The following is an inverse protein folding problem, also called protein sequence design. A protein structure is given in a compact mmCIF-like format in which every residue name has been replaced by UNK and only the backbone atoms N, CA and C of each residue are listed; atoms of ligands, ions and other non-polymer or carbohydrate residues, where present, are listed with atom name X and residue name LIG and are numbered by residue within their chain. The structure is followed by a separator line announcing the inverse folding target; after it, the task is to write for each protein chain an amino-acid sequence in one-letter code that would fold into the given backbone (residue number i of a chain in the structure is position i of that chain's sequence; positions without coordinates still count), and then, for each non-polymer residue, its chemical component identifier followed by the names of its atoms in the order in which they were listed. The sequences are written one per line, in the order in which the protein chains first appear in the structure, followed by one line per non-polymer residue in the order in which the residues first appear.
data_IF_322077888181
#
_entry.id   IF_322077888181
#
_cell.length_a   1.000
_cell.length_b   1.000
_cell.length_c   1.000
_cell.angle_alpha   90.00
_cell.angle_beta   90.00
_cell.angle_gamma   90.00
#
_symmetry.space_group_name_H-M   'P 1'
#
loop_
_entity.id
_entity.type
_entity.pdbx_description
1 polymer ?
#
# COMPACT_ATOMS: atom_id res chain seq x y z
N UNK A 1 6.50 -5.58 -54.26
CA UNK A 1 7.02 -5.22 -53.34
C UNK A 1 6.28 -4.64 -51.89
N UNK A 2 5.34 -5.73 -51.41
CA UNK A 2 3.94 -5.36 -50.62
C UNK A 2 4.73 -5.29 -48.99
N UNK A 3 4.88 -4.66 -48.49
CA UNK A 3 4.77 -3.72 -46.76
C UNK A 3 3.77 -4.40 -46.15
N UNK A 4 4.11 -5.53 -45.06
CA UNK A 4 3.40 -6.00 -44.07
C UNK A 4 3.55 -5.65 -43.10
N UNK A 5 2.79 -4.58 -42.13
CA UNK A 5 3.11 -4.27 -41.10
C UNK A 5 2.62 -5.51 -39.89
N UNK A 6 3.28 -5.51 -38.91
CA UNK A 6 3.05 -6.30 -37.87
C UNK A 6 1.94 -5.71 -36.87
N UNK A 7 0.94 -6.37 -37.27
CA UNK A 7 -0.42 -6.05 -36.41
C UNK A 7 0.32 -6.30 -35.15
N UNK A 8 -0.01 -5.12 -34.50
CA UNK A 8 1.00 -5.18 -32.70
C UNK A 8 -0.72 -5.73 -32.60
N UNK A 9 -0.34 -7.08 -31.46
CA UNK A 9 -1.92 -7.42 -31.00
C UNK A 9 -1.94 -6.40 -29.56
N UNK A 10 -3.10 -6.32 -29.84
CA UNK A 10 -3.97 -5.81 -28.68
C UNK A 10 -3.29 -7.10 -27.42
N UNK A 11 -3.41 -6.27 -25.97
CA UNK A 11 -2.96 -7.23 -25.00
C UNK A 11 -4.52 -7.89 -24.16
N UNK A 12 -4.27 -8.78 -23.83
CA UNK A 12 -5.13 -10.02 -23.66
C UNK A 12 -5.89 -9.24 -22.17
N UNK A 13 -6.93 -8.39 -22.21
CA UNK A 13 -7.17 -7.84 -20.96
C UNK A 13 -8.84 -8.78 -20.80
N UNK A 14 -9.11 -9.89 -21.48
CA UNK A 14 -10.28 -10.23 -21.23
C UNK A 14 -10.34 -11.22 -20.40
N UNK A 15 -9.19 -12.08 -20.25
CA UNK A 15 -9.45 -13.43 -18.82
C UNK A 15 -9.54 -12.72 -17.61
N UNK A 16 -8.91 -11.88 -17.07
CA UNK A 16 -9.29 -11.53 -15.78
C UNK A 16 -10.72 -10.94 -15.36
N UNK A 17 -11.36 -10.04 -16.07
CA UNK A 17 -12.56 -9.76 -15.91
C UNK A 17 -13.46 -10.85 -16.08
N UNK A 18 -12.84 -11.57 -16.43
CA UNK A 18 -13.85 -12.66 -17.56
C UNK A 18 -14.24 -13.67 -15.98
N UNK A 19 -12.99 -13.96 -15.55
CA UNK A 19 -12.77 -15.14 -13.69
C UNK A 19 -13.32 -14.12 -12.79
N UNK A 20 -12.93 -13.13 -12.56
CA UNK A 20 -12.78 -11.99 -11.14
C UNK A 20 -13.51 -11.21 -11.69
N UNK A 21 -14.66 -10.41 -10.60
CA UNK A 21 -15.36 -9.58 -10.89
C UNK A 21 -14.28 -8.26 -10.34
N UNK A 22 -14.52 -6.91 -11.20
CA UNK A 22 -13.79 -5.92 -11.10
C UNK A 22 -14.34 -5.52 -9.58
N UNK A 23 -13.75 -4.55 -8.61
CA UNK A 23 -13.79 -3.87 -7.59
C UNK A 23 -14.12 -2.84 -7.91
N UNK A 24 -15.17 -2.19 -7.63
CA UNK A 24 -15.98 -0.59 -7.71
C UNK A 24 -14.96 0.36 -7.84
N UNK A 25 -13.83 0.39 -7.01
CA UNK A 25 -12.90 1.32 -6.86
C UNK A 25 -11.72 1.41 -7.50
N UNK A 26 -11.65 0.10 -8.38
CA UNK A 26 -10.06 -0.12 -8.39
C UNK A 26 -9.71 1.03 -10.18
N UNK A 27 -10.61 1.81 -10.65
CA UNK A 27 -10.52 2.53 -11.80
C UNK A 27 -10.09 4.07 -11.12
N UNK A 28 -10.49 4.55 -9.63
CA UNK A 28 -10.38 5.36 -9.01
C UNK A 28 -8.46 5.07 -8.61
N UNK A 29 -8.67 4.06 -7.95
CA UNK A 29 -7.18 3.86 -7.34
C UNK A 29 -5.67 3.60 -8.69
N UNK A 30 -6.37 3.28 -9.58
CA UNK A 30 -5.36 2.80 -11.22
C UNK A 30 -5.28 4.31 -11.40
N UNK A 31 -5.88 5.48 -11.20
CA UNK A 31 -5.66 7.00 -11.44
C UNK A 31 -4.33 7.53 -10.60
N UNK A 32 -5.09 7.27 -9.23
CA UNK A 32 -3.83 7.51 -8.41
C UNK A 32 -2.21 7.02 -8.25
N UNK A 33 -2.50 5.96 -8.58
CA UNK A 33 -1.57 4.57 -8.70
C UNK A 33 -0.71 5.72 -9.88
N UNK A 34 -0.92 5.80 -11.05
CA UNK A 34 -0.57 6.41 -12.41
C UNK A 34 -0.13 7.91 -12.25
N UNK A 35 -0.88 8.70 -11.24
CA UNK A 35 -0.81 10.33 -10.87
C UNK A 35 1.13 10.25 -10.03
N UNK A 36 0.75 9.61 -9.10
CA UNK A 36 1.87 9.18 -8.07
C UNK A 36 3.30 8.46 -8.56
N UNK A 37 2.80 7.24 -9.88
CA UNK A 37 4.50 7.16 -10.15
C UNK A 37 4.64 8.26 -11.46
N UNK A 38 4.04 8.59 -12.22
CA UNK A 38 4.27 10.21 -13.04
C UNK A 38 4.73 10.75 -11.93
N UNK A 39 4.49 11.40 -11.01
CA UNK A 39 4.86 12.65 -10.28
C UNK A 39 6.12 12.13 -9.43
N UNK A 40 6.24 11.12 -9.12
CA UNK A 40 7.44 10.70 -8.52
C UNK A 40 8.58 10.70 -9.77
N UNK A 41 8.56 9.98 -10.71
CA UNK A 41 9.03 9.19 -11.88
C UNK A 41 10.16 10.81 -12.14
N UNK A 42 9.05 11.69 -12.58
CA UNK A 42 9.56 13.26 -13.39
C UNK A 42 10.41 13.70 -12.58
N UNK A 43 10.15 13.74 -11.04
CA UNK A 43 11.30 14.14 -10.02
C UNK A 43 12.16 13.32 -9.97
N UNK A 44 13.05 11.85 -10.72
CA UNK A 44 13.94 11.68 -10.76
C UNK A 44 13.60 10.43 -9.35
N UNK A 45 12.47 10.32 -8.91
CA UNK A 45 12.75 9.55 -7.86
C UNK A 45 12.29 7.98 -8.34
N UNK A 46 12.91 6.69 -7.82
CA UNK A 46 12.33 5.60 -8.08
C UNK A 46 11.32 5.23 -7.26
N UNK A 47 10.36 4.28 -8.14
CA UNK A 47 9.06 3.58 -7.38
C UNK A 47 8.87 2.42 -7.37
N UNK A 48 8.26 2.04 -6.25
CA UNK A 48 8.82 0.38 -5.75
C UNK A 48 6.99 0.12 -5.39
N UNK A 49 6.91 -0.97 -6.31
CA UNK A 49 5.22 -1.50 -5.55
C UNK A 49 5.61 -2.60 -4.45
N UNK A 50 4.89 -2.44 -3.31
CA UNK A 50 5.58 -3.88 -2.33
C UNK A 50 3.92 -4.12 -2.73
N UNK A 51 3.63 -5.71 -2.28
CA UNK A 51 2.94 -6.15 -2.07
C UNK A 51 2.95 -7.12 -0.42
N UNK A 52 1.51 -6.83 0.12
CA UNK A 52 1.55 -7.20 1.71
C UNK A 52 0.35 -7.62 2.53
N UNK A 53 0.90 -8.78 2.79
CA UNK A 53 -0.18 -9.70 3.50
C UNK A 53 -0.71 -10.38 2.92
N UNK A 54 -1.78 -11.47 3.29
CA UNK A 54 -2.51 -12.65 2.91
C UNK A 54 -4.04 -12.26 1.80
N UNK A 55 -3.84 -12.96 0.80
CA UNK A 55 -5.41 -12.99 0.45
C UNK A 55 -6.23 -14.22 0.64
N UNK A 56 -7.69 -13.73 0.41
CA UNK A 56 -8.51 -14.87 0.58
C UNK A 56 -9.21 -14.80 -0.08
N UNK A 57 -10.22 -15.90 -0.50
CA UNK A 57 -11.12 -16.59 -1.81
C UNK A 57 -12.66 -16.41 -0.78
N UNK A 58 -13.50 -15.75 -0.95
CA UNK A 58 -14.99 -16.35 -1.13
C UNK A 58 -15.75 -17.64 -1.25
N UNK A 59 -16.06 -18.47 0.00
CA UNK A 59 -16.95 -19.73 -0.36
C UNK A 59 -18.32 -19.40 -1.15
N UNK A 60 -18.99 -18.26 -0.26
CA UNK A 60 -20.35 -17.98 -1.43
C UNK A 60 -20.55 -16.44 -1.66
N UNK A 61 -21.38 -16.15 -2.36
CA UNK A 61 -21.82 -15.21 -2.84
C UNK A 61 -21.91 -13.98 -1.64
N UNK A 62 -22.73 -14.22 -0.29
CA UNK A 62 -22.89 -13.45 0.75
C UNK A 62 -21.52 -14.06 1.74
N UNK A 63 -20.61 -13.50 1.12
CA UNK A 63 -19.17 -14.22 1.87
C UNK A 63 -19.50 -13.84 3.56
N UNK A 64 -19.92 -15.38 4.33
CA UNK A 64 -19.39 -15.21 5.42
C UNK A 64 -17.84 -16.28 6.02
N UNK A 65 -17.93 -17.12 4.71
CA UNK A 65 -17.15 -17.94 5.14
C UNK A 65 -15.12 -17.59 4.00
N UNK A 66 -14.09 -17.67 3.68
CA UNK A 66 -13.37 -18.38 2.67
C UNK A 66 -12.33 -19.09 3.15
N UNK A 67 -11.72 -19.23 2.49
CA UNK A 67 -10.31 -19.53 2.24
C UNK A 67 -9.10 -18.28 2.61
N UNK A 68 -8.40 -18.36 3.19
CA UNK A 68 -7.13 -17.52 3.67
C UNK A 68 -5.66 -17.94 3.38
N UNK A 69 -4.72 -17.13 3.13
CA UNK A 69 -3.72 -17.36 2.77
C UNK A 69 -3.18 -16.90 3.97
N UNK A 70 -2.60 -17.16 4.79
CA UNK A 70 -2.18 -16.74 5.95
C UNK A 70 -0.84 -15.34 5.88
N UNK A 71 -0.88 -14.45 5.93
CA UNK A 71 0.57 -13.58 6.17
C UNK A 71 0.20 -12.55 6.86
N UNK A 72 1.09 -11.88 7.90
CA UNK A 72 0.33 -10.61 9.08
C UNK A 72 0.71 -9.46 8.19
N UNK A 73 1.94 -9.75 6.67
CA UNK A 73 2.05 -8.26 6.41
C UNK A 73 3.22 -7.64 7.23
N UNK A 74 4.00 -8.74 7.90
CA UNK A 74 5.26 -8.33 8.62
C UNK A 74 5.95 -7.57 7.74
N UNK A 75 6.42 -8.45 6.59
CA UNK A 75 7.58 -8.37 5.29
C UNK A 75 7.73 -7.44 4.55
N UNK A 76 6.68 -6.99 4.32
CA UNK A 76 5.99 -6.36 3.81
C UNK A 76 5.81 -4.79 4.30
N UNK A 77 5.31 -4.75 5.38
CA UNK A 77 5.43 -3.44 5.83
C UNK A 77 7.05 -2.83 6.26
N UNK A 78 7.86 -3.89 7.04
CA UNK A 78 9.36 -3.75 7.15
C UNK A 78 10.37 -3.12 6.13
N UNK A 79 9.79 -3.72 5.27
CA UNK A 79 10.64 -3.35 3.70
C UNK A 79 10.16 -1.87 2.80
N UNK A 80 8.58 -1.84 3.15
CA UNK A 80 8.47 -0.56 2.92
C UNK A 80 8.87 0.74 3.90
N UNK A 81 9.25 1.10 5.08
CA UNK A 81 10.18 1.64 5.66
C UNK A 81 11.89 2.09 4.88
N UNK A 82 11.82 0.50 5.25
CA UNK A 82 13.46 0.80 3.90
C UNK A 82 13.55 0.79 3.35
N UNK A 83 12.13 0.72 2.27
CA UNK A 83 13.06 1.90 1.01
C UNK A 83 12.56 3.02 0.95
N UNK A 84 11.69 3.75 1.61
CA UNK A 84 11.10 4.88 2.18
C UNK A 84 12.38 5.45 2.82
N UNK A 85 13.06 4.74 3.69
CA UNK A 85 14.50 5.50 3.97
C UNK A 85 15.50 5.36 3.20
N UNK A 86 15.10 4.22 2.02
CA UNK A 86 16.40 4.19 0.92
C UNK A 86 16.33 5.78 -0.41
N UNK A 87 15.14 6.58 0.14
CA UNK A 87 14.93 7.88 -0.86
C UNK A 87 14.14 6.83 -1.84
N UNK A 88 13.11 5.88 -1.54
CA UNK A 88 12.12 5.54 -2.94
C UNK A 88 11.05 5.97 -2.44
N UNK A 89 10.17 6.19 -3.15
CA UNK A 89 8.23 5.91 -3.38
C UNK A 89 7.82 5.08 -2.96
N UNK A 90 6.72 4.76 -2.21
CA UNK A 90 6.51 3.52 -2.41
C UNK A 90 4.77 3.52 -2.42
N UNK A 91 4.16 2.44 -3.67
CA UNK A 91 2.83 1.87 -3.37
C UNK A 91 2.77 0.62 -2.51
N UNK A 92 2.18 0.64 -1.49
CA UNK A 92 1.84 -0.20 -0.58
C UNK A 92 0.39 -0.88 -0.77
N UNK A 93 0.57 -1.74 -1.39
CA UNK A 93 -0.60 -2.74 -1.83
C UNK A 93 -0.08 -3.86 -0.81
N UNK A 94 -1.62 -3.58 0.49
CA UNK A 94 -1.62 -4.61 1.47
C UNK A 94 -2.89 -4.77 1.75
N UNK A 95 -3.13 -5.98 2.54
CA UNK A 95 -4.45 -6.61 2.97
C UNK A 95 -4.83 -5.56 4.09
N UNK A 96 -6.23 -5.82 4.18
CA UNK A 96 -7.08 -4.81 4.98
C UNK A 96 -6.64 -5.24 6.57
N UNK A 97 -6.40 -4.65 7.45
CA UNK A 97 -5.95 -5.24 8.70
C UNK A 97 -4.52 -5.94 9.05
N UNK A 98 -4.09 -6.30 7.83
CA UNK A 98 -2.06 -6.48 8.11
C UNK A 98 -1.56 -6.07 8.61
N UNK A 99 -0.26 -5.68 9.03
CA UNK A 99 0.38 -5.03 9.61
C UNK A 99 1.01 -3.84 8.41
N UNK A 100 0.60 -2.65 9.01
CA UNK A 100 0.76 -1.33 8.30
C UNK A 100 2.79 -0.53 8.60
N UNK A 101 2.87 -0.04 7.38
CA UNK A 101 4.26 0.89 7.91
C UNK A 101 4.43 1.77 8.82
N UNK A 102 5.45 1.53 9.93
CA UNK A 102 5.44 2.56 10.91
C UNK A 102 4.85 2.03 12.05
N UNK A 103 3.50 1.67 11.73
CA UNK A 103 2.44 1.39 13.24
C UNK A 103 2.56 -0.48 13.64
N UNK A 104 3.16 -1.01 13.12
CA UNK A 104 3.29 -2.66 12.64
C UNK A 104 4.01 -2.66 14.11
N UNK A 105 5.07 -1.80 14.66
CA UNK A 105 5.33 -1.38 16.17
C UNK A 105 5.09 -1.51 17.10
N UNK A 106 3.70 -1.15 16.98
CA UNK A 106 2.90 -0.82 18.10
C UNK A 106 1.29 -2.14 18.13
N UNK A 107 1.52 -2.76 17.74
CA UNK A 107 0.40 -3.86 17.24
C UNK A 107 0.34 -5.04 18.25
N UNK A 108 -0.57 -5.02 19.23
CA UNK A 108 -0.91 -5.32 20.67
C UNK A 108 -0.91 -4.62 21.73
N UNK A 109 -0.45 -3.18 21.65
CA UNK A 109 -0.49 -2.32 22.41
C UNK A 109 -2.34 -1.19 22.22
N UNK A 110 -2.67 -1.53 23.34
CA UNK A 110 -3.93 -0.74 23.69
C UNK A 110 -3.58 0.87 23.81
N UNK A 111 -4.05 1.33 22.68
CA UNK A 111 -3.47 2.93 22.20
C UNK A 111 -3.99 3.88 23.85
N UNK A 112 -5.37 3.82 24.32
CA UNK A 112 -5.74 4.49 25.00
C UNK A 112 -5.23 4.24 26.49
N UNK A 113 -4.54 3.15 26.57
CA UNK A 113 -3.50 2.89 27.82
C UNK A 113 -2.22 3.33 27.73
N UNK A 114 -1.72 3.75 26.72
CA UNK A 114 -0.13 4.72 26.50
C UNK A 114 -0.84 6.32 26.13
N UNK A 115 -2.19 6.32 26.65
CA UNK A 115 -2.56 8.01 26.14
C UNK A 115 -2.59 8.49 28.26
N UNK A 116 -1.91 9.81 28.14
CA UNK A 116 -2.49 10.64 29.12
C UNK A 116 -2.83 12.26 28.98
N UNK A 117 -4.53 12.32 29.79
CA UNK A 117 -4.51 13.48 29.57
C UNK A 117 -3.51 14.54 30.51
N UNK A 118 -2.96 15.47 29.56
CA UNK A 118 -2.69 16.88 30.80
C UNK A 118 -3.82 18.06 30.52
N UNK A 119 -4.48 18.46 31.67
CA UNK A 119 -5.42 19.42 32.09
C UNK A 119 -4.54 20.55 32.37
N UNK A 120 -4.30 21.87 31.64
CA UNK A 120 -3.46 22.54 32.36
C UNK A 120 -3.75 24.11 31.71
N UNK A 121 -4.44 24.97 32.80
CA UNK A 121 -5.09 26.15 32.27
C UNK A 121 -5.48 26.62 30.68
N UNK A 122 -6.35 27.24 30.75
CA UNK A 122 -7.01 27.31 29.56
C UNK A 122 -7.37 26.21 28.46
N UNK A 123 -7.98 25.95 28.22
CA UNK A 123 -8.98 25.29 26.88
C UNK A 123 -8.18 24.42 25.92
N UNK A 124 -6.83 24.46 26.63
CA UNK A 124 -6.00 23.50 25.39
C UNK A 124 -5.30 22.23 26.23
N UNK A 125 -6.16 20.95 25.52
CA UNK A 125 -6.24 19.90 26.53
C UNK A 125 -4.63 19.54 25.40
N UNK A 126 -3.35 19.21 26.29
CA UNK A 126 -2.60 18.18 25.38
C UNK A 126 -2.73 16.39 25.69
N UNK A 127 -2.24 15.91 25.24
CA UNK A 127 -1.94 14.79 24.96
C UNK A 127 -0.68 14.31 25.09
N UNK A 128 -0.11 13.58 26.03
CA UNK A 128 1.12 13.14 26.55
C UNK A 128 1.19 11.58 26.02
N UNK A 129 2.46 10.56 25.90
CA UNK A 129 2.66 9.67 25.26
C UNK A 129 3.44 8.49 26.47
N UNK A 130 3.20 7.55 27.20
CA UNK A 130 3.86 6.43 27.74
C UNK A 130 4.88 5.95 26.85
N UNK A 131 6.10 6.49 26.42
CA UNK A 131 7.40 5.87 26.01
C UNK A 131 7.43 4.69 26.29
N UNK A 132 7.40 4.43 27.70
CA UNK A 132 7.82 2.27 27.70
C UNK A 132 6.75 1.78 27.33
N UNK A 133 5.49 2.19 26.92
CA UNK A 133 4.23 1.29 26.49
C UNK A 133 4.94 1.56 24.87
N UNK A 134 4.73 2.60 24.16
CA UNK A 134 4.95 2.57 22.74
C UNK A 134 6.56 2.96 22.73
N UNK A 135 7.98 2.49 22.55
CA UNK A 135 9.21 2.65 22.42
C UNK A 135 9.50 3.24 21.41
N UNK A 136 10.48 4.14 21.46
CA UNK A 136 10.64 5.19 20.22
C UNK A 136 9.54 5.92 18.90
N UNK A 137 8.42 5.78 19.87
CA UNK A 137 7.01 6.65 19.29
C UNK A 137 7.66 8.13 18.13
N UNK A 138 7.93 8.36 19.43
CA UNK A 138 8.93 10.26 18.65
C UNK A 138 9.30 10.28 17.25
N UNK A 139 10.02 9.29 17.03
CA UNK A 139 11.30 8.97 16.16
C UNK A 139 10.44 8.68 15.22
N UNK A 140 9.66 7.37 15.58
CA UNK A 140 8.74 6.75 14.58
C UNK A 140 7.32 8.02 13.68
N UNK A 141 6.71 8.43 14.95
CA UNK A 141 6.33 9.68 14.57
C UNK A 141 6.36 10.85 13.43
N UNK A 142 7.80 11.32 13.85
CA UNK A 142 8.37 12.04 13.02
C UNK A 142 8.73 11.78 11.86
N UNK A 143 9.30 10.52 11.49
CA UNK A 143 9.54 9.93 10.44
C UNK A 143 8.18 10.09 9.49
N UNK A 144 7.23 9.20 10.19
CA UNK A 144 6.02 8.88 9.15
C UNK A 144 5.55 10.21 8.73
N UNK A 145 5.35 10.95 9.58
CA UNK A 145 5.19 12.84 9.03
C UNK A 145 6.17 13.54 7.90
N UNK A 146 6.60 12.88 8.21
CA UNK A 146 7.95 13.86 7.12
C UNK A 146 7.73 12.71 5.50
N UNK A 147 7.27 11.16 5.58
CA UNK A 147 7.14 10.32 4.91
C UNK A 147 5.55 10.95 4.29
N UNK A 148 4.13 11.39 5.11
CA UNK A 148 3.59 12.02 4.95
C UNK A 148 3.47 13.51 4.04
N UNK A 149 3.91 14.04 4.40
CA UNK A 149 4.48 15.51 4.02
C UNK A 149 5.10 15.65 2.66
N UNK A 150 6.12 14.80 2.43
CA UNK A 150 6.50 14.52 1.46
C UNK A 150 5.39 13.69 0.44
N UNK A 151 4.77 12.84 0.78
CA UNK A 151 3.79 12.35 -0.19
C UNK A 151 4.62 11.35 -1.02
N UNK A 152 5.52 10.36 -0.20
CA UNK A 152 6.23 9.19 -0.68
C UNK A 152 5.49 7.91 0.02
N UNK A 153 4.17 7.94 0.39
CA UNK A 153 3.80 6.69 0.61
C UNK A 153 2.31 6.81 -0.09
N UNK A 154 1.80 5.74 -0.81
CA UNK A 154 0.25 5.63 -1.42
C UNK A 154 0.13 4.49 -0.69
N UNK A 155 -0.83 4.06 -0.08
CA UNK A 155 -1.37 2.87 0.98
C UNK A 155 -2.37 2.63 -0.11
N UNK A 156 -2.17 1.04 -0.51
CA UNK A 156 -3.63 1.19 -1.21
C UNK A 156 -4.25 -0.46 -1.39
N UNK A 157 -5.45 -0.74 -0.26
CA UNK A 157 -5.76 -1.69 -0.02
C UNK A 157 -6.65 -2.49 -0.55
N UNK A 158 -6.09 -4.21 -0.26
CA UNK A 158 -7.25 -4.99 -1.06
C UNK A 158 -7.58 -5.62 0.66
N UNK A 159 -8.37 -6.94 0.12
CA UNK A 159 -9.76 -8.06 1.07
C UNK A 159 -9.47 -9.05 0.18
N UNK A 160 -9.59 -9.24 -0.58
CA UNK A 160 -9.91 -10.17 -1.68
C UNK A 160 -8.92 -10.96 -2.79
N UNK A 161 -8.79 -12.06 -3.34
CA UNK A 161 -7.64 -12.33 -4.39
C UNK A 161 -8.03 -11.76 -5.57
N UNK A 162 -9.44 -11.12 -5.70
CA UNK A 162 -9.83 -10.22 -6.91
C UNK A 162 -9.35 -9.08 -6.85
N UNK A 163 -9.66 -8.76 -5.72
CA UNK A 163 -9.22 -6.87 -5.31
C UNK A 163 -7.87 -6.90 -5.41
N UNK A 164 -7.13 -8.11 -4.99
CA UNK A 164 -5.60 -7.81 -5.44
C UNK A 164 -4.80 -8.33 -6.66
N UNK A 165 -5.43 -9.16 -7.69
CA UNK A 165 -5.16 -9.03 -8.99
C UNK A 165 -5.57 -8.21 -9.90
N UNK A 166 -6.54 -7.28 -9.53
CA UNK A 166 -7.13 -5.76 -10.10
C UNK A 166 -6.35 -5.06 -9.73
N UNK A 167 -5.81 -4.71 -8.72
CA UNK A 167 -5.01 -3.36 -8.22
C UNK A 167 -3.70 -3.79 -8.58
N UNK A 168 -3.13 -4.76 -8.70
CA UNK A 168 -1.29 -5.74 -9.16
C UNK A 168 -1.68 -5.26 -10.51
N UNK A 169 -2.53 -5.42 -11.52
CA UNK A 169 -2.43 -4.95 -12.77
C UNK A 169 -2.28 -3.71 -12.92
N UNK A 170 -3.31 -2.89 -12.15
CA UNK A 170 -3.42 -1.14 -12.15
C UNK A 170 -2.24 -1.08 -12.26
N UNK A 171 -1.25 -1.09 -10.63
CA UNK A 171 -0.07 -0.84 -10.48
C UNK A 171 0.93 -1.43 -11.75
N UNK A 172 0.72 -2.38 -12.23
CA UNK A 172 2.11 -2.65 -13.03
C UNK A 172 1.88 -1.83 -14.04
N UNK A 173 0.34 -1.25 -14.61
CA UNK A 173 0.63 -0.74 -15.41
C UNK A 173 0.58 0.69 -15.73
N UNK A 174 0.35 1.31 -14.12
CA UNK A 174 1.42 2.81 -13.38
C UNK A 174 2.74 2.79 -13.39
N UNK A 175 3.43 1.76 -13.25
CA UNK A 175 4.62 1.77 -13.32
C UNK A 175 5.80 1.46 -14.47
N UNK A 176 4.58 1.10 -15.15
CA UNK A 176 5.15 0.76 -16.45
C UNK A 176 5.73 2.34 -17.35
N UNK A 177 5.05 3.17 -16.77
CA UNK A 177 5.68 4.60 -17.38
C UNK A 177 6.98 5.51 -17.33
N UNK A 178 7.48 4.59 -16.16
CA UNK A 178 8.07 5.37 -15.35
C UNK A 178 9.73 4.29 -15.64
N UNK A 179 9.37 3.19 -16.42
CA UNK A 179 10.72 2.13 -17.03
C UNK A 179 11.46 1.50 -15.62
N UNK A 180 12.78 1.98 -16.07
CA UNK A 180 13.95 1.56 -15.34
C UNK A 180 13.91 2.17 -13.57
N UNK A 181 12.81 3.04 -13.41
CA UNK A 181 12.58 3.80 -12.43
C UNK A 181 11.85 3.04 -11.30
N UNK A 182 11.10 1.99 -11.83
CA UNK A 182 10.20 0.66 -11.29
C UNK A 182 10.57 -0.15 -10.74
N UNK A 183 10.25 -0.61 -9.31
CA UNK A 183 10.51 -1.56 -8.85
C UNK A 183 9.36 -2.19 -8.02
N UNK A 184 8.96 -4.37 -8.28
CA UNK A 184 7.98 -4.69 -7.96
C UNK A 184 9.16 -5.74 -6.72
N UNK A 185 8.11 -5.61 -5.46
CA UNK A 185 8.75 -6.28 -4.50
C UNK A 185 7.55 -7.14 -4.20
N UNK A 186 7.46 -8.27 -4.28
CA UNK A 186 5.88 -9.23 -3.99
C UNK A 186 6.49 -10.45 -2.77
N UNK A 187 5.80 -10.38 -1.81
CA UNK A 187 6.05 -10.80 -0.49
C UNK A 187 5.06 -11.63 0.32
#
# INVERSE_FOLDING_TARGET
MAHSDPSASKPVDVGLSEEFAVPSHVEEVKKLMAEFAKHHGSAGRRVVLITSGGTKVPLESRTVRFLDNFSSGRRGASSAEYFLDSGYAVIFLHRHRSLYPYTRLYTGVNLLDSLQLETDVEDAHQILVDQNALPNIAKVLKRYQAVKAAGLLLPVEFNTLSEYLHLLKAAAQALSSIGEQSHFLIT
#
